data_IF_511611940489
#
_entry.id   IF_511611940489
#
_cell.length_a   1.000
_cell.length_b   1.000
_cell.length_c   1.000
_cell.angle_alpha   90.00
_cell.angle_beta   90.00
_cell.angle_gamma   90.00
#
_symmetry.space_group_name_H-M   'P 1'
#
loop_
_entity.id
_entity.type
_entity.pdbx_description
1 polymer ?
#
# COMPACT_ATOMS: atom_id res chain seq x y z
N UNK A 1 32.57 -38.18 35.49
CA UNK A 1 33.76 -37.62 34.73
C UNK A 1 33.90 -36.30 33.82
N UNK A 2 33.70 -35.50 34.17
CA UNK A 2 34.75 -35.02 33.91
C UNK A 2 34.86 -34.23 32.59
N UNK A 3 34.46 -32.89 31.43
CA UNK A 3 35.40 -32.17 31.71
C UNK A 3 35.87 -31.93 30.06
N UNK A 4 35.29 -30.73 29.52
CA UNK A 4 36.03 -29.87 28.76
C UNK A 4 36.82 -30.08 27.34
N UNK A 5 36.11 -29.37 26.07
CA UNK A 5 37.07 -28.22 25.27
C UNK A 5 36.01 -28.25 24.20
N UNK A 6 35.88 -26.34 23.97
CA UNK A 6 36.61 -25.48 23.37
C UNK A 6 36.41 -25.51 21.86
N UNK A 7 36.03 -24.64 20.95
CA UNK A 7 36.32 -23.91 20.10
C UNK A 7 36.34 -24.52 18.48
N UNK A 8 35.51 -24.06 17.65
CA UNK A 8 36.10 -22.43 16.98
C UNK A 8 34.69 -22.07 15.64
N UNK A 9 34.15 -21.17 15.51
CA UNK A 9 33.67 -20.48 14.92
C UNK A 9 33.63 -21.03 12.83
N UNK A 10 32.99 -20.53 12.50
CA UNK A 10 32.44 -20.01 11.26
C UNK A 10 31.32 -18.98 11.20
N UNK A 11 31.21 -17.78 10.45
CA UNK A 11 30.08 -16.89 10.40
C UNK A 11 29.36 -17.36 9.56
N UNK A 12 27.62 -17.48 9.55
CA UNK A 12 26.43 -17.37 8.58
C UNK A 12 26.03 -16.10 8.94
N UNK A 13 25.14 -15.85 8.07
CA UNK A 13 24.85 -14.27 7.01
C UNK A 13 23.36 -13.81 8.06
N UNK A 14 22.65 -12.69 8.05
CA UNK A 14 22.03 -12.24 8.25
C UNK A 14 20.69 -12.45 7.49
N UNK A 15 19.18 -12.91 8.27
CA UNK A 15 18.29 -12.38 8.09
C UNK A 15 17.49 -11.65 8.67
N UNK A 16 17.05 -10.99 8.93
CA UNK A 16 15.86 -9.39 10.03
C UNK A 16 14.45 -10.56 9.57
N UNK A 17 14.15 -11.37 10.79
CA UNK A 17 12.73 -11.37 11.16
C UNK A 17 12.54 -10.80 11.96
N UNK A 18 10.97 -10.00 11.71
CA UNK A 18 9.71 -9.48 11.64
C UNK A 18 9.49 -9.66 13.29
N UNK A 19 9.06 -8.47 14.17
CA UNK A 19 8.70 -8.63 15.53
C UNK A 19 8.09 -7.27 16.05
N UNK A 20 6.46 -7.64 15.96
CA UNK A 20 5.72 -6.97 17.15
C UNK A 20 4.30 -7.89 17.04
N UNK A 21 4.07 -9.04 17.51
CA UNK A 21 3.07 -9.26 18.14
C UNK A 21 2.46 -7.88 19.76
N UNK A 22 1.27 -7.27 19.63
CA UNK A 22 0.57 -6.77 20.81
C UNK A 22 -0.93 -6.33 20.88
N UNK A 23 -1.70 -7.42 20.93
CA UNK A 23 -3.33 -7.41 21.20
C UNK A 23 -3.33 -5.91 22.07
N UNK A 24 -4.32 -5.37 22.21
CA UNK A 24 -4.87 -5.13 22.82
C UNK A 24 -6.49 -4.23 22.43
N UNK A 25 -7.29 -5.22 22.66
CA UNK A 25 -8.77 -4.76 22.82
C UNK A 25 -9.03 -3.69 23.56
N UNK A 26 -9.80 -2.68 22.98
CA UNK A 26 -11.04 -1.81 23.91
C UNK A 26 -11.98 -0.85 22.74
N UNK A 27 -12.96 -1.61 22.47
CA UNK A 27 -14.37 -0.49 22.57
C UNK A 27 -14.33 0.37 23.04
N UNK A 28 -14.84 2.19 22.11
CA UNK A 28 -14.84 3.28 22.92
C UNK A 28 -15.75 4.44 21.86
N UNK A 29 -16.96 4.20 21.80
CA UNK A 29 -17.91 5.26 21.53
C UNK A 29 -17.53 6.38 20.70
N UNK A 30 -18.57 6.12 20.05
CA UNK A 30 -18.67 8.35 19.14
C UNK A 30 -18.31 9.26 19.79
N UNK A 31 -18.36 10.18 18.69
CA UNK A 31 -18.38 11.71 19.70
C UNK A 31 -17.34 12.72 19.52
N UNK A 32 -16.86 13.58 18.32
CA UNK A 32 -17.03 14.79 18.75
C UNK A 32 -16.66 15.42 17.39
N UNK A 33 -17.63 15.91 17.06
CA UNK A 33 -17.84 17.15 15.88
C UNK A 33 -16.64 18.14 16.61
N UNK A 34 -15.75 19.05 15.54
CA UNK A 34 -14.89 20.29 16.31
C UNK A 34 -14.81 20.90 14.91
N UNK A 35 -15.50 21.94 14.57
CA UNK A 35 -15.39 23.04 13.82
C UNK A 35 -14.20 23.90 14.42
N UNK A 36 -12.69 23.84 13.82
CA UNK A 36 -12.31 25.05 14.08
C UNK A 36 -11.11 25.63 12.69
N UNK A 37 -11.75 26.06 11.83
CA UNK A 37 -10.88 27.47 10.99
C UNK A 37 -10.30 28.60 11.62
N UNK A 38 -9.00 28.56 12.27
CA UNK A 38 -8.58 30.16 12.75
C UNK A 38 -7.11 30.02 12.10
N UNK A 39 -7.33 30.96 11.28
CA UNK A 39 -6.29 31.99 10.39
C UNK A 39 -4.93 31.62 11.49
N UNK A 40 -3.69 31.54 11.04
CA UNK A 40 -2.44 32.43 10.70
C UNK A 40 -1.14 32.05 10.27
N UNK A 41 -0.26 33.33 9.57
CA UNK A 41 0.75 33.45 9.58
C UNK A 41 1.86 32.45 9.12
N UNK A 42 2.53 31.37 8.70
CA UNK A 42 3.97 31.06 8.42
C UNK A 42 4.99 32.17 8.04
N UNK A 43 5.15 32.32 9.27
CA UNK A 43 6.89 33.24 9.47
C UNK A 43 7.81 33.41 10.40
N UNK A 44 8.89 32.18 10.64
CA UNK A 44 9.29 31.48 11.45
C UNK A 44 10.80 31.51 10.90
N UNK A 45 11.75 32.09 11.30
CA UNK A 45 13.12 32.18 11.95
C UNK A 45 13.95 32.10 11.30
N UNK A 46 14.92 33.10 10.93
CA UNK A 46 15.94 33.55 12.12
C UNK A 46 16.90 32.52 12.20
N UNK A 47 18.33 32.06 11.54
CA UNK A 47 18.93 31.01 12.15
C UNK A 47 20.33 32.26 12.39
N UNK A 48 20.87 32.88 13.60
CA UNK A 48 22.27 33.60 14.04
C UNK A 48 22.82 32.06 14.45
N UNK A 49 23.92 32.55 13.69
CA UNK A 49 25.25 32.27 14.05
C UNK A 49 26.45 32.99 13.69
N UNK A 50 27.06 33.95 14.83
CA UNK A 50 28.40 33.81 14.92
C UNK A 50 29.28 32.95 15.22
N UNK A 51 30.36 32.92 14.14
CA UNK A 51 31.45 32.38 14.25
C UNK A 51 32.69 33.18 13.55
N UNK A 52 33.68 33.86 14.71
CA UNK A 52 34.38 34.70 14.67
C UNK A 52 35.26 33.98 14.33
N UNK A 53 36.18 33.55 13.67
CA UNK A 53 37.65 33.50 13.16
C UNK A 53 38.86 34.08 12.20
N UNK A 54 39.55 34.60 12.79
CA UNK A 54 40.73 35.25 11.98
C UNK A 54 41.70 34.18 11.46
N UNK A 55 42.11 34.71 9.98
CA UNK A 55 43.50 34.26 9.82
C UNK A 55 43.61 35.04 8.64
N UNK A 56 44.61 35.67 9.06
CA UNK A 56 45.59 36.77 7.85
C UNK A 56 45.70 36.01 6.50
N UNK A 57 45.88 36.69 5.29
CA UNK A 57 47.63 36.63 5.02
C UNK A 57 47.14 37.76 3.67
N UNK A 58 48.39 38.54 3.46
CA UNK A 58 48.82 39.15 2.85
C UNK A 58 48.20 39.23 1.19
N UNK A 59 48.17 40.39 0.27
CA UNK A 59 49.24 40.84 -0.70
C UNK A 59 48.70 41.87 -1.72
N UNK A 60 49.28 43.02 -1.86
CA UNK A 60 49.81 44.05 -2.56
C UNK A 60 49.14 44.58 -3.26
N UNK A 61 49.03 45.97 -3.02
CA UNK A 61 49.64 46.86 -4.27
C UNK A 61 48.81 47.73 -5.49
N UNK A 62 48.83 48.82 -5.64
CA UNK A 62 48.70 50.20 -6.71
C UNK A 62 47.74 51.06 -6.34
N UNK A 63 47.55 52.12 -6.09
CA UNK A 63 48.28 53.01 -6.83
C UNK A 63 47.71 54.38 -6.03
N UNK A 64 48.36 55.33 -5.86
CA UNK A 64 48.49 56.76 -5.22
C UNK A 64 48.30 57.39 -6.28
N UNK A 65 47.65 58.42 -6.56
CA UNK A 65 47.90 60.11 -7.09
C UNK A 65 46.96 60.73 -7.35
N UNK A 66 45.86 61.47 -7.32
CA UNK A 66 46.09 63.06 -7.13
C UNK A 66 47.46 63.52 -8.53
N UNK A 67 46.18 63.84 -9.31
CA UNK A 67 46.57 64.88 -10.45
C UNK A 67 46.30 66.08 -10.30
N UNK A 68 47.35 66.55 -9.77
CA UNK A 68 47.40 68.03 -9.73
C UNK A 68 46.97 69.00 -10.64
N UNK A 69 46.42 70.22 -10.70
CA UNK A 69 46.18 71.67 -11.73
C UNK A 69 47.57 71.83 -12.65
N UNK A 70 47.49 71.42 -13.59
CA UNK A 70 48.86 71.87 -14.37
C UNK A 70 49.14 73.47 -14.10
N UNK A 71 49.93 74.01 -13.70
CA UNK A 71 50.54 74.97 -13.77
C UNK A 71 51.23 75.04 -14.92
N UNK A 72 50.84 76.41 -15.65
CA UNK A 72 51.12 77.09 -16.68
C UNK A 72 52.97 77.79 -16.76
N UNK A 73 53.35 77.81 -17.29
CA UNK A 73 55.15 78.65 -16.94
C UNK A 73 54.74 80.16 -17.11
N UNK A 74 55.32 81.17 -16.41
CA UNK A 74 55.76 82.31 -16.28
C UNK A 74 55.93 83.28 -17.35
N UNK A 75 54.61 84.03 -18.38
CA UNK A 75 54.92 84.19 -19.16
C UNK A 75 56.43 86.12 -18.97
N UNK A 76 57.16 85.85 -20.10
CA UNK A 76 58.18 87.00 -20.04
C UNK A 76 57.24 88.04 -20.35
N UNK A 77 57.41 89.22 -19.35
CA UNK A 77 56.80 90.81 -19.50
C UNK A 77 58.15 91.38 -20.10
N UNK A 78 57.42 92.22 -21.51
CA UNK A 78 58.50 93.38 -21.55
C UNK A 78 58.52 94.16 -20.95
N UNK A 79 58.97 95.70 -21.35
CA UNK A 79 58.93 96.37 -20.30
C UNK A 79 58.04 97.33 -20.78
N UNK A 80 56.63 97.23 -21.01
CA UNK A 80 55.49 97.79 -20.72
C UNK A 80 54.95 97.18 -20.38
N UNK A 81 55.01 95.55 -19.45
CA UNK A 81 53.57 95.12 -19.04
C UNK A 81 52.97 94.27 -19.46
N UNK A 82 53.12 93.94 -21.42
CA UNK A 82 52.96 93.33 -21.93
C UNK A 82 53.17 91.45 -22.20
N UNK A 83 52.16 90.70 -22.08
CA UNK A 83 52.87 89.35 -22.19
C UNK A 83 52.71 89.05 -23.79
N UNK A 84 53.77 89.00 -24.05
CA UNK A 84 54.33 88.22 -25.23
C UNK A 84 53.21 86.99 -25.97
N UNK A 85 52.09 87.02 -26.24
CA UNK A 85 50.97 86.59 -26.29
C UNK A 85 51.39 85.58 -27.90
N UNK A 86 51.51 84.15 -28.00
CA UNK A 86 51.47 83.56 -28.97
C UNK A 86 50.51 82.57 -28.63
N UNK A 87 49.26 82.95 -27.85
CA UNK A 87 47.97 82.49 -27.54
C UNK A 87 46.54 83.02 -28.01
N UNK A 88 46.61 84.42 -28.27
CA UNK A 88 45.43 84.91 -28.26
C UNK A 88 44.72 84.36 -29.46
N UNK A 89 45.41 84.37 -30.68
CA UNK A 89 44.52 83.15 -31.80
C UNK A 89 44.24 82.12 -31.50
N UNK A 90 44.60 81.15 -30.75
CA UNK A 90 44.35 79.41 -30.24
C UNK A 90 43.15 79.44 -29.18
N UNK A 91 43.08 80.69 -28.48
CA UNK A 91 42.43 80.94 -27.57
C UNK A 91 40.82 81.90 -27.77
N UNK A 92 41.04 82.59 -28.55
CA UNK A 92 39.83 82.92 -29.27
C UNK A 92 39.35 81.85 -30.05
N UNK A 93 40.02 80.50 -30.64
CA UNK A 93 39.67 79.90 -31.16
C UNK A 93 38.71 78.47 -30.94
N UNK A 94 39.40 78.07 -29.56
CA UNK A 94 39.11 77.65 -28.92
C UNK A 94 37.72 78.22 -27.92
N UNK A 95 37.71 79.17 -27.74
CA UNK A 95 36.54 79.93 -27.01
C UNK A 95 35.08 79.85 -28.62
N UNK A 96 35.41 80.12 -29.51
CA UNK A 96 34.64 80.33 -30.19
C UNK A 96 33.41 78.90 -30.79
N UNK A 97 35.12 77.64 -31.06
CA UNK A 97 34.68 76.56 -30.90
C UNK A 97 34.32 75.73 -29.75
N UNK A 98 34.21 76.28 -28.50
CA UNK A 98 33.42 75.96 -27.24
C UNK A 98 31.85 76.46 -27.24
N UNK A 99 31.56 77.39 -27.89
CA UNK A 99 30.69 78.18 -28.05
C UNK A 99 29.94 77.91 -29.09
N UNK A 100 30.39 77.24 -30.19
CA UNK A 100 29.78 76.37 -31.38
C UNK A 100 29.47 74.80 -30.43
N UNK A 101 30.28 74.20 -29.87
CA UNK A 101 30.45 72.70 -28.99
C UNK A 101 29.21 73.09 -27.78
N UNK A 102 29.07 73.97 -27.10
CA UNK A 102 27.75 74.50 -26.12
C UNK A 102 26.71 74.35 -26.96
N UNK A 103 26.19 75.75 -28.22
CA UNK A 103 25.16 75.17 -29.37
C UNK A 103 24.98 74.41 -30.00
N UNK A 104 25.97 73.14 -30.07
CA UNK A 104 25.69 71.77 -30.54
C UNK A 104 25.14 70.84 -29.71
N UNK A 105 25.63 71.56 -28.43
CA UNK A 105 25.17 70.45 -27.03
C UNK A 105 23.72 70.78 -26.94
N UNK A 106 23.49 72.54 -27.10
CA UNK A 106 21.88 72.38 -26.67
C UNK A 106 21.17 72.00 -27.63
N UNK A 107 21.37 72.25 -29.19
CA UNK A 107 20.96 71.33 -30.26
C UNK A 107 20.75 70.15 -29.76
N UNK A 108 21.69 69.21 -29.55
CA UNK A 108 21.48 67.74 -29.35
C UNK A 108 20.61 67.89 -27.98
N UNK A 109 20.52 68.79 -26.89
CA UNK A 109 19.49 68.02 -25.72
C UNK A 109 17.98 69.09 -26.35
N UNK A 110 17.89 69.71 -27.26
CA UNK A 110 16.50 69.84 -27.68
C UNK A 110 15.80 68.83 -29.04
N UNK A 111 17.03 68.16 -29.60
CA UNK A 111 16.74 66.57 -30.57
C UNK A 111 16.14 66.03 -29.19
N UNK A 112 17.07 65.47 -28.03
CA UNK A 112 16.86 64.62 -27.08
C UNK A 112 15.24 64.42 -26.64
N UNK A 113 14.89 66.08 -26.42
CA UNK A 113 13.59 66.41 -25.78
C UNK A 113 12.47 66.06 -26.81
N UNK A 114 12.72 66.90 -27.81
CA UNK A 114 11.79 66.17 -29.15
C UNK A 114 11.63 64.81 -29.18
N UNK A 115 12.82 64.10 -29.17
CA UNK A 115 12.75 62.38 -29.16
C UNK A 115 12.01 61.65 -28.06
N UNK A 116 11.95 62.33 -26.90
CA UNK A 116 11.31 62.04 -25.60
C UNK A 116 9.85 62.85 -25.98
N UNK A 117 9.10 63.65 -26.46
CA UNK A 117 7.73 63.69 -26.69
C UNK A 117 7.48 63.15 -27.41
N UNK A 118 7.71 62.45 -28.89
CA UNK A 118 7.48 61.69 -29.79
C UNK A 118 7.19 60.69 -29.55
N UNK A 119 8.22 60.25 -28.66
CA UNK A 119 8.01 58.78 -28.19
C UNK A 119 6.38 58.91 -27.08
N UNK A 120 6.42 60.18 -26.27
CA UNK A 120 5.37 60.16 -25.25
C UNK A 120 4.34 60.08 -25.96
N UNK A 121 4.03 60.47 -27.38
CA UNK A 121 2.93 60.37 -28.08
C UNK A 121 2.60 59.15 -28.93
N UNK A 122 4.08 58.86 -29.46
CA UNK A 122 3.57 57.62 -29.78
C UNK A 122 3.21 56.59 -28.80
N UNK A 123 3.95 56.30 -27.41
CA UNK A 123 3.05 55.68 -26.24
C UNK A 123 2.14 55.85 -26.24
N UNK A 124 0.86 56.94 -26.72
CA UNK A 124 0.01 57.30 -25.96
C UNK A 124 -1.00 57.41 -27.07
N UNK A 125 -0.68 57.31 -28.52
CA UNK A 125 -1.07 56.85 -29.65
C UNK A 125 -1.18 55.27 -29.78
N UNK A 126 -0.29 54.50 -28.95
CA UNK A 126 -0.22 53.47 -29.21
C UNK A 126 -1.31 52.22 -28.16
N UNK A 127 -1.04 53.12 -26.95
CA UNK A 127 -2.24 52.26 -25.68
C UNK A 127 -3.65 53.31 -26.30
N UNK A 128 -4.02 54.33 -26.87
CA UNK A 128 -4.94 54.13 -27.44
C UNK A 128 -5.36 53.45 -28.45
N UNK A 129 -4.85 53.00 -29.73
CA UNK A 129 -4.97 51.51 -30.75
C UNK A 129 -4.92 50.91 -29.94
N UNK A 130 -4.36 49.82 -28.79
CA UNK A 130 -4.19 49.25 -27.67
C UNK A 130 -5.71 48.54 -27.13
N UNK A 131 -6.48 49.95 -26.40
CA UNK A 131 -7.59 50.18 -25.81
C UNK A 131 -8.77 49.90 -27.02
N UNK A 132 -8.94 49.82 -27.91
CA UNK A 132 -9.60 50.21 -28.95
C UNK A 132 -9.81 49.11 -29.50
N UNK A 133 -8.71 47.91 -29.82
CA UNK A 133 -8.57 46.82 -29.85
C UNK A 133 -9.36 46.04 -28.99
N UNK A 134 -8.56 46.10 -27.97
CA UNK A 134 -8.92 45.26 -26.62
C UNK A 134 -10.63 45.11 -26.56
N UNK A 135 -11.10 46.42 -26.56
CA UNK A 135 -12.65 46.60 -26.46
C UNK A 135 -13.67 45.73 -27.98
N UNK A 136 -13.13 46.09 -28.85
CA UNK A 136 -14.00 45.60 -29.79
C UNK A 136 -13.06 43.89 -29.98
N UNK A 137 -12.39 43.27 -29.41
CA UNK A 137 -11.96 42.35 -29.46
C UNK A 137 -13.45 41.69 -28.09
N UNK A 138 -13.07 42.53 -26.55
CA UNK A 138 -13.96 41.83 -25.74
C UNK A 138 -15.45 41.93 -25.84
N UNK A 139 -15.80 43.04 -27.19
CA UNK A 139 -17.40 42.74 -27.52
C UNK A 139 -17.56 41.42 -28.63
N UNK A 140 -16.84 41.27 -29.39
CA UNK A 140 -16.37 39.89 -30.48
C UNK A 140 -16.59 38.88 -29.60
N UNK A 141 -15.85 38.83 -28.38
CA UNK A 141 -15.86 37.89 -27.30
C UNK A 141 -17.31 37.53 -26.57
N UNK A 142 -17.46 38.85 -26.45
CA UNK A 142 -19.07 38.84 -25.23
C UNK A 142 -20.39 38.30 -26.23
N UNK A 143 -20.17 39.11 -27.12
CA UNK A 143 -21.33 38.38 -28.24
C UNK A 143 -21.43 36.64 -28.99
N UNK A 144 -19.94 35.94 -28.11
CA UNK A 144 -19.50 34.45 -28.61
C UNK A 144 -19.83 33.52 -26.96
N UNK A 145 -19.53 34.74 -25.89
CA UNK A 145 -19.48 34.16 -24.29
C UNK A 145 -20.42 33.25 -24.02
N UNK A 146 -21.77 33.41 -24.76
CA UNK A 146 -22.46 32.40 -24.46
C UNK A 146 -22.76 30.82 -25.23
N UNK A 147 -22.19 30.87 -25.87
CA UNK A 147 -22.15 29.88 -27.42
C UNK A 147 -20.52 29.22 -26.61
N UNK A 148 -19.71 29.49 -26.81
CA UNK A 148 -18.31 28.90 -25.66
C UNK A 148 -18.91 28.28 -24.26
N UNK A 149 -19.55 28.89 -23.88
CA UNK A 149 -19.72 29.02 -22.17
C UNK A 149 -20.76 27.49 -22.23
N UNK A 150 -21.72 27.20 -23.47
CA UNK A 150 -22.24 26.41 -23.85
C UNK A 150 -21.85 25.42 -24.54
N UNK A 151 -20.84 25.38 -25.22
CA UNK A 151 -20.01 24.42 -25.60
C UNK A 151 -18.89 23.51 -24.63
N UNK A 152 -18.31 24.18 -23.85
CA UNK A 152 -17.84 24.15 -22.21
C UNK A 152 -18.26 23.22 -21.60
N UNK A 153 -19.33 23.95 -21.39
CA UNK A 153 -20.07 23.13 -20.25
C UNK A 153 -20.71 21.55 -20.71
N UNK A 154 -21.21 21.67 -22.19
CA UNK A 154 -21.21 20.62 -23.21
C UNK A 154 -20.75 19.38 -22.56
N UNK A 155 -19.24 20.07 -23.10
CA UNK A 155 -17.72 19.05 -22.98
C UNK A 155 -17.71 18.52 -21.44
N UNK A 156 -17.45 19.46 -20.49
CA UNK A 156 -17.46 19.11 -18.81
C UNK A 156 -18.48 18.23 -18.43
N UNK A 157 -19.75 18.41 -19.10
CA UNK A 157 -20.69 17.26 -18.80
C UNK A 157 -20.44 15.86 -19.09
N UNK A 158 -20.35 15.49 -20.97
CA UNK A 158 -19.75 14.95 -21.40
C UNK A 158 -18.66 13.83 -21.01
N UNK A 159 -17.46 14.51 -20.51
CA UNK A 159 -16.42 14.38 -19.18
C UNK A 159 -16.80 13.74 -17.90
N UNK A 160 -17.75 14.25 -17.38
CA UNK A 160 -18.12 13.85 -15.91
C UNK A 160 -18.81 12.44 -16.45
N UNK A 161 -19.93 12.50 -17.48
CA UNK A 161 -21.29 11.20 -17.59
C UNK A 161 -19.87 10.09 -17.87
N UNK A 162 -18.91 10.30 -18.72
CA UNK A 162 -17.87 9.14 -18.76
C UNK A 162 -17.02 8.63 -17.65
N UNK A 163 -16.77 9.94 -16.82
CA UNK A 163 -15.87 9.10 -15.55
C UNK A 163 -16.84 9.13 -14.70
N UNK A 164 -18.81 9.31 -14.29
CA UNK A 164 -19.20 8.64 -13.56
C UNK A 164 -19.74 7.34 -13.73
N UNK A 165 -19.83 7.07 -15.11
CA UNK A 165 -20.03 5.50 -15.84
C UNK A 165 -18.78 4.58 -15.72
N UNK A 166 -17.25 4.78 -15.92
CA UNK A 166 -16.60 3.67 -15.64
C UNK A 166 -16.48 3.80 -14.35
N UNK A 167 -16.77 5.07 -13.28
CA UNK A 167 -16.64 4.72 -11.87
C UNK A 167 -17.66 3.70 -11.29
N UNK A 168 -18.97 3.79 -12.24
CA UNK A 168 -20.42 3.07 -11.96
C UNK A 168 -19.58 1.58 -12.07
N UNK A 169 -18.99 1.03 -13.17
CA UNK A 169 -18.80 0.03 -13.61
C UNK A 169 -18.18 -0.94 -12.97
N UNK A 170 -16.54 0.56 -12.34
CA UNK A 170 -15.58 -0.32 -11.52
C UNK A 170 -16.16 -0.40 -10.59
N UNK A 171 -17.02 -0.03 -9.67
CA UNK A 171 -17.77 -0.40 -8.34
C UNK A 171 -18.74 -1.65 -8.68
N UNK A 172 -19.32 -1.69 -9.85
CA UNK A 172 -20.14 -2.81 -9.68
C UNK A 172 -19.92 -4.34 -10.07
N UNK A 173 -18.08 -4.44 -10.65
CA UNK A 173 -17.13 -4.96 -11.09
C UNK A 173 -16.63 -5.57 -9.59
N UNK A 174 -16.47 -4.32 -8.66
CA UNK A 174 -16.23 -4.76 -7.25
C UNK A 174 -16.91 -5.61 -6.71
N UNK A 175 -17.86 -4.99 -6.30
CA UNK A 175 -19.35 -5.86 -5.59
C UNK A 175 -19.58 -6.92 -6.14
N UNK A 176 -19.41 -7.50 -7.33
CA UNK A 176 -19.52 -8.77 -8.25
C UNK A 176 -18.48 -9.79 -7.66
N UNK A 177 -17.29 -9.38 -7.92
CA UNK A 177 -15.90 -9.79 -7.67
C UNK A 177 -16.23 -10.31 -5.81
N UNK A 178 -16.45 -9.07 -5.25
CA UNK A 178 -16.67 -9.36 -3.62
C UNK A 178 -17.48 -10.39 -3.21
N UNK A 179 -18.86 -10.71 -3.86
CA UNK A 179 -20.08 -11.60 -3.92
C UNK A 179 -19.66 -12.88 -4.27
N UNK A 180 -18.88 -13.08 -5.51
CA UNK A 180 -18.43 -14.14 -6.17
C UNK A 180 -17.45 -14.83 -4.93
N UNK A 181 -16.30 -13.91 -4.73
CA UNK A 181 -15.28 -14.19 -3.73
C UNK A 181 -16.16 -14.89 -2.49
N UNK A 182 -17.22 -14.46 -1.81
CA UNK A 182 -17.94 -15.21 -0.57
C UNK A 182 -18.80 -16.17 -1.16
N UNK A 183 -19.51 -16.24 -2.30
CA UNK A 183 -19.87 -17.56 -2.46
C UNK A 183 -19.05 -18.82 -3.04
N UNK A 184 -17.80 -18.40 -3.48
CA UNK A 184 -16.60 -19.54 -3.58
C UNK A 184 -16.52 -19.49 -2.12
N UNK A 185 -16.00 -18.93 -1.29
CA UNK A 185 -15.59 -19.32 0.19
C UNK A 185 -16.50 -20.70 0.79
N UNK A 186 -18.25 -19.84 0.87
CA UNK A 186 -18.90 -20.16 1.12
C UNK A 186 -19.58 -21.78 0.82
N UNK A 187 -19.05 -22.11 -1.10
CA UNK A 187 -19.31 -23.03 -1.53
C UNK A 187 -17.54 -24.27 -0.96
N UNK A 188 -16.54 -23.69 -0.76
CA UNK A 188 -15.66 -24.65 -0.32
C UNK A 188 -15.39 -24.35 1.44
N UNK A 189 -16.76 -24.22 2.32
CA UNK A 189 -16.47 -24.41 3.32
C UNK A 189 -18.05 -25.51 3.38
N UNK A 190 -18.88 -25.60 2.54
CA UNK A 190 -20.14 -26.14 2.38
C UNK A 190 -19.60 -27.86 2.02
N UNK A 191 -18.64 -27.62 0.62
CA UNK A 191 -17.73 -29.08 0.34
C UNK A 191 -17.08 -29.81 1.39
N UNK A 192 -15.72 -29.12 2.18
CA UNK A 192 -15.53 -29.17 3.63
C UNK A 192 -16.72 -29.89 4.51
N UNK A 193 -17.71 -29.08 4.90
CA UNK A 193 -18.75 -29.75 5.49
C UNK A 193 -19.02 -31.35 5.02
N UNK A 194 -19.86 -30.81 3.98
CA UNK A 194 -20.07 -32.48 3.28
C UNK A 194 -19.00 -33.32 3.59
N UNK A 195 -17.93 -32.72 2.71
CA UNK A 195 -16.56 -34.25 3.29
C UNK A 195 -16.34 -34.86 5.00
N UNK A 196 -16.42 -33.47 6.18
CA UNK A 196 -16.45 -34.39 6.93
C UNK A 196 -17.90 -35.34 7.47
N UNK A 197 -19.13 -34.62 7.16
CA UNK A 197 -20.20 -35.16 7.12
C UNK A 197 -20.06 -36.81 6.78
N UNK A 198 -19.90 -37.46 5.33
CA UNK A 198 -18.89 -38.26 4.40
C UNK A 198 -18.42 -39.20 5.60
N UNK A 199 -17.13 -38.66 6.01
CA UNK A 199 -15.97 -39.17 6.59
C UNK A 199 -16.61 -39.82 7.58
N UNK A 200 -17.33 -38.96 8.37
CA UNK A 200 -18.15 -39.38 10.08
C UNK A 200 -19.32 -40.46 9.33
N UNK A 201 -20.14 -40.21 8.52
CA UNK A 201 -21.03 -41.34 7.58
C UNK A 201 -20.47 -42.61 8.10
N UNK A 202 -19.17 -42.88 6.98
CA UNK A 202 -18.17 -43.90 6.58
C UNK A 202 -17.97 -44.50 8.63
N UNK A 203 -17.84 -43.71 9.16
CA UNK A 203 -17.22 -43.96 10.62
C UNK A 203 -18.49 -44.49 11.53
N UNK A 204 -19.43 -44.12 11.23
CA UNK A 204 -20.16 -44.34 11.96
C UNK A 204 -21.15 -45.95 11.29
N UNK A 205 -20.87 -46.02 10.14
CA UNK A 205 -20.82 -47.25 9.52
C UNK A 205 -20.11 -48.74 9.99
N UNK A 206 -18.74 -48.20 9.91
CA UNK A 206 -17.70 -48.94 10.27
C UNK A 206 -18.21 -49.45 12.29
N UNK A 207 -18.74 -48.38 12.89
CA UNK A 207 -19.15 -49.04 13.90
C UNK A 207 -20.10 -49.76 14.15
N UNK A 208 -21.17 -49.41 13.53
CA UNK A 208 -22.70 -50.18 13.60
C UNK A 208 -22.08 -51.48 12.79
N UNK A 209 -21.17 -51.69 12.00
CA UNK A 209 -21.35 -53.11 10.92
C UNK A 209 -20.18 -53.45 12.60
N UNK A 210 -19.47 -53.36 13.05
CA UNK A 210 -18.80 -53.59 14.04
C UNK A 210 -19.69 -54.57 15.18
N UNK A 211 -20.58 -53.47 15.62
CA UNK A 211 -21.16 -53.26 16.82
C UNK A 211 -22.18 -54.84 16.49
N UNK A 212 -22.39 -55.23 14.86
CA UNK A 212 -23.30 -56.04 14.31
C UNK A 212 -23.03 -57.28 13.98
N UNK A 213 -21.43 -57.37 14.06
CA UNK A 213 -20.84 -58.80 14.43
C UNK A 213 -20.59 -59.17 16.06
N UNK A 214 -19.93 -58.27 16.37
CA UNK A 214 -20.02 -58.18 17.85
C UNK A 214 -21.64 -59.19 18.69
N UNK A 215 -22.44 -58.44 17.74
CA UNK A 215 -23.73 -58.87 18.21
C UNK A 215 -23.82 -60.52 17.82
N UNK A 216 -23.81 -60.88 16.48
CA UNK A 216 -23.81 -62.01 15.98
C UNK A 216 -23.10 -62.98 16.49
N UNK A 217 -21.46 -62.60 16.58
CA UNK A 217 -20.97 -63.53 17.29
C UNK A 217 -21.24 -64.04 18.91
N UNK A 218 -22.37 -62.78 19.80
CA UNK A 218 -22.43 -63.22 21.07
C UNK A 218 -23.56 -64.11 20.78
N UNK A 219 -24.45 -64.14 19.84
CA UNK A 219 -25.63 -64.53 19.65
C UNK A 219 -25.46 -66.18 18.96
N UNK A 220 -24.14 -66.53 18.39
CA UNK A 220 -23.69 -67.46 17.94
C UNK A 220 -23.33 -68.28 19.57
N UNK A 221 -22.37 -67.70 20.44
CA UNK A 221 -22.13 -68.45 21.17
C UNK A 221 -23.50 -68.93 21.98
N UNK A 222 -24.24 -68.46 22.44
CA UNK A 222 -25.55 -68.47 22.83
C UNK A 222 -25.95 -69.73 22.26
N UNK A 223 -26.25 -69.51 21.06
CA UNK A 223 -27.33 -71.23 20.31
C UNK A 223 -25.91 -72.36 20.06
N UNK A 224 -24.66 -71.62 20.07
CA UNK A 224 -24.31 -72.79 20.39
C UNK A 224 -23.87 -73.70 22.59
N UNK A 225 -23.71 -72.50 23.27
CA UNK A 225 -24.10 -73.37 24.60
C UNK A 225 -25.54 -73.99 24.65
N UNK A 226 -26.46 -73.40 23.87
CA UNK A 226 -27.60 -73.46 24.07
C UNK A 226 -27.35 -75.31 23.50
N UNK A 227 -27.48 -75.48 22.02
CA UNK A 227 -26.86 -76.74 21.68
C UNK A 227 -26.20 -77.38 22.37
N UNK A 228 -25.15 -77.13 23.01
CA UNK A 228 -24.31 -78.28 23.71
C UNK A 228 -25.04 -78.24 25.58
N UNK A 229 -25.96 -77.58 25.60
CA UNK A 229 -27.15 -78.52 26.71
C UNK A 229 -28.31 -79.10 26.27
N UNK A 230 -29.05 -78.90 25.31
CA UNK A 230 -29.46 -79.68 24.37
C UNK A 230 -29.15 -81.25 24.37
N UNK A 231 -27.65 -81.12 23.57
CA UNK A 231 -27.01 -82.59 24.00
C UNK A 231 -26.89 -83.10 24.99
N UNK A 232 -26.25 -82.74 25.92
CA UNK A 232 -26.07 -82.96 27.17
C UNK A 232 -27.39 -83.47 27.83
N UNK A 233 -28.47 -82.76 28.18
CA UNK A 233 -29.65 -83.19 28.25
C UNK A 233 -30.05 -84.58 27.50
N UNK A 234 -29.85 -84.86 26.12
CA UNK A 234 -30.06 -86.28 25.22
C UNK A 234 -29.19 -87.19 26.04
N UNK A 235 -27.67 -87.06 26.18
CA UNK A 235 -26.76 -88.04 26.83
C UNK A 235 -27.42 -88.19 28.14
N UNK A 236 -27.94 -87.51 29.44
CA UNK A 236 -28.35 -88.01 30.06
C UNK A 236 -29.17 -88.58 30.20
N UNK A 237 -30.48 -88.17 29.50
CA UNK A 237 -31.88 -89.18 29.52
C UNK A 237 -31.26 -90.61 28.56
N UNK A 238 -30.46 -90.74 27.23
CA UNK A 238 -29.65 -91.74 27.17
C UNK A 238 -29.01 -92.58 28.20
N UNK A 239 -28.04 -92.04 29.17
CA UNK A 239 -27.60 -92.47 29.88
C UNK A 239 -28.77 -93.40 30.97
N UNK A 240 -29.95 -92.66 31.36
CA UNK A 240 -30.79 -92.81 32.14
C UNK A 240 -31.44 -93.99 31.61
N UNK A 241 -32.00 -93.98 30.56
CA UNK A 241 -32.72 -95.59 29.80
C UNK A 241 -31.61 -96.63 29.52
N UNK A 242 -30.50 -96.34 29.43
CA UNK A 242 -29.29 -97.28 29.72
C UNK A 242 -29.54 -97.82 30.75
N UNK A 243 -28.73 -96.97 31.99
CA UNK A 243 -29.64 -97.58 33.21
C UNK A 243 -30.35 -98.60 33.46
N UNK A 244 -31.84 -97.79 33.36
CA UNK A 244 -32.88 -98.70 33.11
C UNK A 244 -32.98 -99.77 32.36
N UNK A 245 -32.61 -100.01 31.27
CA UNK A 245 -32.61 -101.33 30.32
C UNK A 245 -31.49 -102.48 30.94
N UNK A 246 -30.60 -101.46 31.73
CA UNK A 246 -29.46 -102.19 32.42
C UNK A 246 -29.99 -103.16 34.07
N UNK A 247 -31.02 -102.42 34.31
CA UNK A 247 -31.02 -103.01 35.83
C UNK A 247 -32.67 -103.41 35.30
N UNK A 248 -32.88 -103.11 33.90
CA UNK A 248 -34.06 -104.37 33.78
C UNK A 248 -33.15 -105.74 33.59
N UNK A 249 -32.56 -105.80 32.65
CA UNK A 249 -31.74 -106.72 32.29
C UNK A 249 -31.21 -107.79 33.56
N UNK A 250 -30.70 -107.37 34.47
CA UNK A 250 -30.20 -107.66 35.69
C UNK A 250 -31.09 -108.32 36.99
N UNK A 251 -32.05 -107.50 36.87
CA UNK A 251 -33.60 -107.95 37.61
C UNK A 251 -34.44 -109.29 36.74
N UNK A 252 -34.32 -109.31 35.30
CA UNK A 252 -34.70 -110.54 34.54
C UNK A 252 -36.38 -110.05 34.65
N UNK A 253 -36.63 -109.01 34.37
CA UNK A 253 -37.80 -108.11 34.18
C UNK A 253 -38.04 -107.86 32.56
N UNK A 254 -39.03 -109.03 31.95
CA UNK A 254 -39.31 -109.21 30.74
C UNK A 254 -38.39 -109.93 29.56
N UNK A 255 -38.77 -111.25 29.55
CA UNK A 255 -38.10 -112.12 28.67
C UNK A 255 -36.52 -112.34 28.89
N UNK A 256 -35.84 -111.53 29.17
CA UNK A 256 -34.55 -111.29 28.83
C UNK A 256 -33.59 -112.44 29.42
N UNK A 257 -33.97 -113.49 30.66
CA UNK A 257 -33.22 -114.56 31.11
C UNK A 257 -33.25 -116.14 30.01
N UNK A 258 -32.29 -116.34 29.58
CA UNK A 258 -32.55 -117.09 28.31
C UNK A 258 -33.20 -118.75 29.10
N UNK A 259 -34.14 -119.01 28.49
CA UNK A 259 -34.83 -120.25 28.75
C UNK A 259 -33.55 -121.27 28.77
N UNK A 260 -33.00 -122.05 29.55
CA UNK A 260 -31.74 -123.18 29.43
C UNK A 260 -32.55 -124.17 29.84
N UNK A 261 -33.03 -124.78 28.64
CA UNK A 261 -33.48 -126.11 28.62
C UNK A 261 -32.71 -126.86 28.62
N UNK A 262 -32.89 -127.39 30.29
CA UNK A 262 -31.60 -128.95 30.33
C UNK A 262 -32.56 -130.39 30.13
N UNK A 263 -31.76 -131.00 29.33
CA UNK A 263 -32.58 -131.80 28.97
C UNK A 263 -31.84 -133.31 29.40
N UNK A 264 -32.05 -133.73 31.00
CA UNK A 264 -32.01 -134.62 31.70
C UNK A 264 -32.00 -135.86 30.96
N UNK A 265 -31.08 -136.10 30.34
CA UNK A 265 -30.77 -137.40 29.69
C UNK A 265 -31.05 -138.92 31.17
N UNK A 266 -32.01 -139.19 31.05
CA UNK A 266 -31.74 -140.41 32.09
C UNK A 266 -31.13 -141.70 31.42
N UNK A 267 -30.48 -142.49 32.05
CA UNK A 267 -29.67 -143.19 31.69
C UNK A 267 -29.71 -144.53 32.79
N UNK A 268 -30.61 -145.62 32.20
CA UNK A 268 -30.64 -147.01 33.09
C UNK A 268 -29.32 -147.43 33.15
#
# INVERSE_FOLDING_TARGET
MGRSRSRSSSRSKHSKSSKHSKKRSRSRSRDKERSKKRSKSREAKRNRRRESRSRSRSATVSTRRERERAVTPPERIDIFGRTLSKRSALDEKQRKEEEEKKVEMERQRKIRQVEIEEKLIEEETARRVEELVAKRVEEELEKRRDEIEREVLRRVEEAKRIMERQLLEELERQRHAELQAQKAREEEETSKREELEKILEENNRKIADAQAKLAEEQLRIVEEQRKIHEERMKLDQDRQRQQKEEQKMILGKGKSRPKLSFSLKATE
#
